data_IF_081970390607
#
_entry.id   IF_081970390607
#
_cell.length_a   1.000
_cell.length_b   1.000
_cell.length_c   1.000
_cell.angle_alpha   90.00
_cell.angle_beta   90.00
_cell.angle_gamma   90.00
#
_symmetry.space_group_name_H-M   'P 1'
#
loop_
_entity.id
_entity.type
_entity.pdbx_description
1 polymer ?
#
# COMPACT_ATOMS: atom_id res chain seq x y z
N UNK A 1 14.49 -11.77 30.24
CA UNK A 1 15.50 -11.22 29.83
C UNK A 1 14.98 -10.23 28.62
N UNK A 2 14.55 -9.09 28.51
CA UNK A 2 14.19 -8.24 27.81
C UNK A 2 14.66 -7.74 26.90
N UNK A 3 14.78 -8.22 26.15
CA UNK A 3 15.73 -7.50 24.53
C UNK A 3 15.86 -6.27 24.56
N UNK A 4 15.83 -4.73 24.61
CA UNK A 4 16.03 -3.86 24.40
C UNK A 4 16.52 -3.61 22.65
N UNK A 5 15.14 -3.47 21.85
CA UNK A 5 15.80 -3.17 20.40
C UNK A 5 15.99 -1.39 20.75
N UNK A 6 17.26 -1.56 19.92
CA UNK A 6 18.14 -0.43 20.30
C UNK A 6 18.00 0.31 18.49
N UNK A 7 17.42 1.31 18.55
CA UNK A 7 17.09 1.83 17.07
C UNK A 7 19.01 1.88 16.37
N UNK A 8 19.17 1.59 15.45
CA UNK A 8 20.78 1.66 14.89
C UNK A 8 20.41 2.71 13.99
N UNK A 9 20.99 3.94 14.33
CA UNK A 9 21.11 4.88 13.63
C UNK A 9 22.32 4.61 13.06
N UNK A 10 21.76 4.20 11.46
CA UNK A 10 23.03 4.41 10.27
C UNK A 10 23.14 5.55 9.76
N UNK A 11 24.16 6.17 9.50
CA UNK A 11 24.56 7.70 9.48
C UNK A 11 23.54 7.89 7.98
N UNK A 12 23.05 8.60 8.15
CA UNK A 12 22.20 9.94 8.02
C UNK A 12 20.68 9.84 6.99
N UNK A 13 19.75 8.58 7.32
CA UNK A 13 18.81 8.35 6.66
C UNK A 13 17.64 7.86 7.87
N UNK A 14 16.92 8.34 8.65
CA UNK A 14 15.50 7.38 9.17
C UNK A 14 14.74 7.12 7.68
N UNK A 15 14.48 5.66 7.74
CA UNK A 15 14.07 4.62 6.49
C UNK A 15 12.65 4.30 7.91
N UNK A 16 11.48 4.49 7.25
CA UNK A 16 10.01 4.45 8.31
C UNK A 16 9.41 3.16 7.08
N UNK A 17 8.92 2.29 8.18
CA UNK A 17 8.20 1.15 7.52
C UNK A 17 6.44 1.28 8.00
N UNK A 18 5.52 1.48 7.10
CA UNK A 18 4.04 1.35 7.41
C UNK A 18 3.39 0.52 6.88
N UNK A 19 2.63 -0.25 7.45
CA UNK A 19 1.58 -0.64 6.80
C UNK A 19 0.27 -0.57 6.58
N UNK A 20 -0.36 -0.60 5.42
CA UNK A 20 -1.54 -0.08 5.09
C UNK A 20 -2.71 -1.19 4.37
N UNK A 21 -3.39 -1.63 5.13
CA UNK A 21 -4.48 -2.92 4.73
C UNK A 21 -5.92 -2.41 3.68
N UNK A 22 -6.03 -3.12 2.77
CA UNK A 22 -6.77 -2.59 1.95
C UNK A 22 -7.88 -3.63 2.09
N UNK A 23 -8.87 -3.96 2.17
CA UNK A 23 -9.88 -4.69 2.16
C UNK A 23 -10.71 -4.69 0.76
N UNK A 24 -11.19 -5.50 -0.07
CA UNK A 24 -12.06 -5.04 -1.63
C UNK A 24 -13.54 -5.50 -1.31
N UNK A 25 -13.69 -6.16 -0.29
CA UNK A 25 -15.15 -5.67 -0.29
C UNK A 25 -16.04 -4.69 1.16
N UNK A 26 -14.84 -4.42 2.08
CA UNK A 26 -15.27 -3.28 2.53
C UNK A 26 -13.85 -2.46 2.92
N UNK A 27 -14.45 -0.60 2.69
CA UNK A 27 -13.39 -0.27 2.05
C UNK A 27 -12.58 0.22 3.45
N UNK A 28 -11.72 -0.65 3.65
CA UNK A 28 -10.61 -0.35 5.15
C UNK A 28 -9.42 1.00 4.31
N UNK A 29 -9.71 2.04 5.00
CA UNK A 29 -9.06 3.11 4.79
C UNK A 29 -7.73 3.19 5.50
N UNK A 30 -6.73 3.42 5.04
CA UNK A 30 -5.76 4.36 5.43
C UNK A 30 -6.12 4.83 6.78
N UNK A 31 -6.00 4.31 7.80
CA UNK A 31 -5.48 4.80 9.01
C UNK A 31 -5.55 3.67 9.94
N UNK A 32 -4.67 2.96 10.76
CA UNK A 32 -4.53 2.22 11.84
C UNK A 32 -5.87 2.71 12.83
N UNK A 33 -6.24 3.80 12.83
CA UNK A 33 -6.51 4.94 13.68
C UNK A 33 -8.43 4.92 13.38
N UNK A 34 -8.58 4.16 11.87
CA UNK A 34 -9.91 4.16 11.56
C UNK A 34 -10.62 2.58 11.30
N UNK A 35 -9.78 1.42 11.84
CA UNK A 35 -10.51 0.24 11.86
C UNK A 35 -11.72 0.56 12.96
N UNK A 36 -12.96 0.80 11.69
CA UNK A 36 -14.23 1.01 12.54
C UNK A 36 -15.06 -0.40 12.44
N UNK A 37 -15.09 -0.61 13.79
CA UNK A 37 -16.33 -1.99 14.55
C UNK A 37 -17.70 -1.28 14.32
N UNK A 38 -18.44 -2.26 13.58
CA UNK A 38 -20.13 -2.36 13.88
C UNK A 38 -20.19 -1.88 15.56
N UNK A 39 -19.78 -2.89 16.43
CA UNK A 39 -19.62 -2.33 17.54
C UNK A 39 -18.53 -2.72 18.93
N UNK A 40 -18.35 -2.27 20.04
CA UNK A 40 -17.36 -2.46 20.53
C UNK A 40 -16.97 -3.84 21.21
N UNK A 41 -17.81 -4.67 20.70
CA UNK A 41 -17.32 -6.39 20.99
C UNK A 41 -17.02 -6.98 20.02
N UNK A 42 -17.35 -6.44 18.77
CA UNK A 42 -16.66 -7.04 17.60
C UNK A 42 -14.86 -6.22 17.30
N UNK A 43 -15.04 -4.65 18.17
CA UNK A 43 -13.62 -4.27 18.37
C UNK A 43 -13.07 -5.30 19.39
N UNK A 44 -13.37 -5.64 20.57
CA UNK A 44 -12.93 -6.53 21.38
C UNK A 44 -12.39 -8.17 21.14
N UNK A 45 -13.61 -8.39 19.97
CA UNK A 45 -13.13 -9.61 19.89
C UNK A 45 -12.03 -10.11 18.38
N UNK A 46 -11.78 -8.48 17.98
CA UNK A 46 -10.68 -8.28 17.03
C UNK A 46 -9.34 -8.03 17.81
N UNK A 47 -9.13 -7.33 18.85
CA UNK A 47 -8.31 -6.59 19.33
C UNK A 47 -6.97 -7.62 19.58
N UNK A 48 -6.87 -8.57 19.62
CA UNK A 48 -5.83 -9.89 19.70
C UNK A 48 -5.34 -9.56 18.45
N UNK A 49 -5.61 -9.37 17.12
CA UNK A 49 -5.12 -9.67 15.71
C UNK A 49 -4.64 -7.77 15.41
N UNK A 50 -5.70 -6.98 16.35
CA UNK A 50 -5.23 -5.38 15.81
C UNK A 50 -4.21 -4.96 16.71
N UNK A 51 -4.00 -4.89 17.76
CA UNK A 51 -3.22 -4.51 18.81
C UNK A 51 -2.08 -4.58 18.50
N UNK A 52 -0.68 -5.16 17.48
CA UNK A 52 0.50 -5.34 17.18
C UNK A 52 0.72 -4.01 16.00
N UNK A 53 -0.67 -4.21 15.16
CA UNK A 53 -0.87 -3.28 14.16
C UNK A 53 -0.87 -1.98 14.88
N UNK A 54 -1.93 -1.90 15.25
CA UNK A 54 -2.19 -0.33 16.69
C UNK A 54 -0.74 0.13 16.90
N UNK A 55 -0.12 -0.65 17.78
CA UNK A 55 1.05 -0.64 18.66
C UNK A 55 2.25 -0.07 17.70
N UNK A 56 2.43 -0.73 16.56
CA UNK A 56 3.12 -0.17 15.08
C UNK A 56 2.92 1.35 14.91
N UNK A 57 1.83 0.79 14.45
CA UNK A 57 1.22 2.41 14.08
C UNK A 57 1.54 3.84 14.52
N UNK A 58 1.21 3.49 15.86
CA UNK A 58 1.70 4.72 17.08
C UNK A 58 2.91 5.51 17.11
N UNK A 59 3.89 3.91 17.14
CA UNK A 59 5.19 3.88 17.21
C UNK A 59 5.60 4.65 16.06
N UNK A 60 5.07 4.41 14.96
CA UNK A 60 5.11 5.14 13.33
C UNK A 60 5.07 6.79 13.85
N UNK A 61 3.39 6.57 14.43
CA UNK A 61 3.00 8.66 14.23
C UNK A 61 3.98 8.91 14.94
N UNK A 62 4.20 8.65 16.56
CA UNK A 62 5.59 8.99 17.65
C UNK A 62 7.09 9.45 16.69
N UNK A 63 6.93 8.46 15.89
CA UNK A 63 8.65 9.08 15.00
C UNK A 63 8.38 10.01 14.36
N UNK A 64 7.62 9.86 13.48
CA UNK A 64 7.22 10.82 12.52
C UNK A 64 6.95 12.17 12.81
N UNK A 65 6.05 12.29 14.43
CA UNK A 65 5.81 13.66 15.09
C UNK A 65 7.25 14.22 15.52
N UNK A 66 7.94 13.56 15.69
CA UNK A 66 9.53 13.82 16.30
C UNK A 66 10.38 14.19 15.35
N UNK A 67 10.33 13.72 14.24
CA UNK A 67 11.07 14.37 13.07
C UNK A 67 10.53 15.15 12.55
N UNK A 68 9.35 15.95 12.55
CA UNK A 68 8.58 16.61 12.28
C UNK A 68 9.12 18.15 13.55
N UNK A 69 9.13 17.69 14.66
CA UNK A 69 9.59 18.82 16.27
C UNK A 69 11.10 19.10 15.82
N UNK A 70 11.65 18.19 15.81
CA UNK A 70 13.00 18.20 14.84
C UNK A 70 13.33 19.06 13.65
N UNK A 71 12.37 19.91 13.00
CA UNK A 71 12.30 20.52 11.68
C UNK A 71 12.72 20.13 10.74
N UNK A 72 12.59 18.57 10.24
CA UNK A 72 12.52 18.21 8.85
C UNK A 72 11.60 18.49 8.06
N UNK A 73 12.23 19.02 7.17
CA UNK A 73 10.42 19.61 5.77
C UNK A 73 10.92 18.64 5.34
N UNK A 74 10.09 18.40 4.04
CA UNK A 74 10.22 17.51 3.06
C UNK A 74 10.49 18.37 1.75
N UNK A 75 9.84 19.26 1.46
CA UNK A 75 9.67 20.46 0.36
C UNK A 75 9.16 21.86 1.25
N UNK A 76 9.83 22.61 0.40
CA UNK A 76 9.55 24.42 0.93
C UNK A 76 9.16 24.39 2.14
N UNK A 77 7.47 23.85 2.05
CA UNK A 77 6.79 24.36 3.21
C UNK A 77 5.62 23.41 3.71
N UNK A 78 6.11 22.01 3.17
CA UNK A 78 5.23 20.93 4.03
C UNK A 78 6.30 19.61 5.16
N UNK A 79 5.21 19.68 6.17
CA UNK A 79 5.76 19.02 7.19
C UNK A 79 5.92 17.25 6.98
N UNK A 80 6.58 16.73 7.42
CA UNK A 80 6.50 15.11 7.60
C UNK A 80 5.20 14.50 7.55
N UNK A 81 4.35 15.08 8.94
CA UNK A 81 2.84 14.93 9.17
C UNK A 81 1.92 15.51 7.74
N UNK A 82 2.08 16.28 7.67
CA UNK A 82 1.02 17.01 6.40
C UNK A 82 1.55 16.13 4.93
N UNK A 83 2.74 15.43 4.71
CA UNK A 83 2.97 14.50 3.70
C UNK A 83 2.18 13.32 4.14
N UNK A 84 2.56 13.06 5.55
CA UNK A 84 2.18 11.61 5.84
C UNK A 84 0.31 11.33 5.52
N UNK A 85 -0.24 12.58 6.01
CA UNK A 85 -1.45 12.78 5.96
C UNK A 85 -1.88 12.75 4.45
N UNK A 86 -1.28 13.40 3.26
CA UNK A 86 -1.70 13.73 2.45
C UNK A 86 -1.36 12.28 1.28
N UNK A 87 -0.35 11.61 1.68
CA UNK A 87 -0.26 10.13 1.33
C UNK A 87 -1.32 9.41 1.75
N UNK A 88 -2.07 9.29 2.72
CA UNK A 88 -3.20 8.75 3.10
C UNK A 88 -4.27 8.93 2.57
N UNK A 89 -4.20 10.19 2.40
CA UNK A 89 -5.68 10.68 1.40
C UNK A 89 -5.36 10.24 -0.09
N UNK A 90 -4.44 10.71 -0.69
CA UNK A 90 -3.47 10.42 -2.36
C UNK A 90 -3.81 8.45 -2.43
N UNK A 91 -3.62 7.63 -1.27
CA UNK A 91 -3.96 6.31 -1.86
C UNK A 91 -5.38 6.19 -1.54
N UNK A 92 -6.08 6.30 -0.25
CA UNK A 92 -7.31 6.29 -0.32
C UNK A 92 -8.44 6.32 -1.66
N UNK A 93 -7.55 7.85 -2.11
CA UNK A 93 -8.48 7.70 -3.73
C UNK A 93 -8.14 6.79 -5.02
N UNK A 94 -7.03 6.66 -4.51
CA UNK A 94 -6.41 5.59 -5.49
C UNK A 94 -7.11 4.25 -5.23
N UNK A 95 -7.21 3.75 -4.25
CA UNK A 95 -7.07 2.49 -3.52
C UNK A 95 -7.94 1.40 -5.12
N UNK A 96 -8.75 1.26 -5.87
CA UNK A 96 -9.13 0.60 -6.58
C UNK A 96 -8.52 0.69 -7.66
N UNK A 97 -7.39 1.53 -8.12
CA UNK A 97 -6.62 2.06 -9.25
C UNK A 97 -5.39 1.23 -8.90
N UNK A 98 -4.83 1.24 -7.82
CA UNK A 98 -4.34 0.40 -7.16
C UNK A 98 -4.11 -0.93 -7.03
N UNK A 99 -5.44 -1.19 -6.84
CA UNK A 99 -6.07 -2.61 -6.74
C UNK A 99 -6.05 -3.33 -8.03
N UNK A 100 -6.23 -2.30 -9.19
CA UNK A 100 -6.37 -3.02 -10.65
C UNK A 100 -4.77 -3.59 -11.06
N UNK A 101 -4.16 -2.36 -10.58
CA UNK A 101 -2.36 -2.19 -11.03
C UNK A 101 -1.74 -3.63 -10.37
N UNK A 102 -2.45 -4.17 -9.08
CA UNK A 102 -2.09 -4.85 -8.62
C UNK A 102 -2.57 -6.47 -9.70
N UNK A 103 -3.41 -6.56 -9.34
CA UNK A 103 -4.07 -7.71 -10.66
C UNK A 103 -3.28 -7.65 -11.74
N UNK A 104 -3.67 -6.55 -12.49
CA UNK A 104 -3.10 -6.85 -14.05
C UNK A 104 -1.33 -6.62 -13.96
N UNK A 105 -0.67 -6.20 -13.29
CA UNK A 105 0.49 -5.59 -13.19
C UNK A 105 1.15 -7.26 -12.41
N UNK A 106 0.30 -8.24 -11.58
CA UNK A 106 1.50 -9.23 -11.35
C UNK A 106 0.43 -10.85 -12.33
N UNK A 107 -0.41 -10.23 -12.73
CA UNK A 107 -0.37 -10.92 -13.98
C UNK A 107 -1.86 -12.54 -13.68
N UNK A 108 -2.65 -11.71 -12.38
CA UNK A 108 -2.99 -12.77 -11.36
C UNK A 108 -4.35 -13.28 -11.85
N UNK A 109 -4.86 -12.90 -12.90
CA UNK A 109 -6.32 -13.53 -13.82
C UNK A 109 -6.01 -14.61 -14.26
N UNK A 110 -4.44 -14.60 -14.91
CA UNK A 110 -3.72 -16.02 -15.62
C UNK A 110 -3.53 -17.11 -15.05
N UNK A 111 -2.44 -16.25 -13.92
CA UNK A 111 -1.77 -16.88 -12.25
C UNK A 111 -1.92 -16.68 -11.21
N UNK A 112 -3.09 -16.98 -10.50
CA UNK A 112 -2.80 -16.66 -9.33
C UNK A 112 -1.77 -16.32 -8.01
N UNK A 113 -1.09 -17.60 -8.13
CA UNK A 113 0.07 -17.72 -7.54
C UNK A 113 1.30 -16.69 -7.86
N UNK A 114 1.40 -16.56 -8.63
CA UNK A 114 2.23 -14.85 -8.51
C UNK A 114 2.22 -13.95 -7.39
N UNK A 115 0.96 -14.01 -6.78
CA UNK A 115 0.25 -13.10 -5.25
C UNK A 115 2.10 -13.58 -4.51
N UNK A 116 2.48 -15.13 -4.29
CA UNK A 116 3.48 -15.71 -3.72
C UNK A 116 4.65 -15.14 -4.16
N UNK A 117 5.17 -15.15 -5.69
CA UNK A 117 6.55 -14.88 -6.02
C UNK A 117 6.77 -13.44 -6.35
N UNK A 118 5.57 -12.42 -6.55
CA UNK A 118 5.86 -11.39 -6.66
C UNK A 118 5.26 -9.90 -6.42
N UNK A 119 5.60 -8.89 -6.10
CA UNK A 119 4.53 -7.39 -5.72
C UNK A 119 4.36 -6.80 -6.90
N UNK A 120 4.44 -5.73 -6.98
CA UNK A 120 4.19 -4.31 -7.41
C UNK A 120 5.25 -3.55 -6.63
N UNK A 121 6.38 -3.18 -7.22
CA UNK A 121 7.35 -1.98 -6.89
C UNK A 121 6.53 -0.28 -7.65
N UNK A 122 6.49 -0.03 -6.96
CA UNK A 122 5.98 1.99 -6.93
C UNK A 122 6.98 2.43 -6.08
N UNK A 123 7.78 4.02 -6.83
CA UNK A 123 8.22 4.81 -5.99
C UNK A 123 7.29 5.86 -6.37
N UNK A 124 7.30 6.82 -5.28
CA UNK A 124 6.36 8.30 -5.48
C UNK A 124 7.16 9.28 -5.54
N UNK A 125 7.02 10.46 -5.88
CA UNK A 125 7.73 12.02 -5.21
C UNK A 125 6.24 12.81 -5.59
N UNK A 126 6.60 13.56 -4.42
CA UNK A 126 5.93 14.75 -4.17
C UNK A 126 5.94 15.83 -5.38
N UNK A 127 4.70 16.80 -5.83
CA UNK A 127 4.73 17.26 -6.57
C UNK A 127 5.49 18.52 -6.17
N UNK A 128 5.78 19.37 -6.82
CA UNK A 128 6.44 20.81 -6.23
C UNK A 128 5.77 22.05 -6.25
N UNK A 129 4.00 21.79 -6.69
CA UNK A 129 3.49 22.60 -6.42
C UNK A 129 1.43 22.24 -5.82
N UNK A 130 1.86 21.38 -5.15
CA UNK A 130 0.30 20.47 -4.56
C UNK A 130 0.11 21.89 -3.67
N UNK A 131 -1.06 22.13 -4.29
CA UNK A 131 -2.14 23.03 -3.65
C UNK A 131 -2.68 21.87 -1.90
N UNK A 132 -2.48 21.99 -0.47
CA UNK A 132 -3.05 20.69 0.28
C UNK A 132 -4.22 20.76 0.04
N UNK A 133 -5.13 21.49 -0.95
CA UNK A 133 -6.23 20.58 -1.19
C UNK A 133 -6.76 19.41 -1.97
N UNK A 134 -5.55 19.35 -2.97
CA UNK A 134 -5.82 18.13 -3.81
C UNK A 134 -5.24 16.90 -3.62
N UNK A 135 -5.28 15.73 -2.67
CA UNK A 135 -5.50 14.89 -2.45
C UNK A 135 -4.51 13.87 -3.76
N UNK A 136 -5.53 13.53 -4.92
CA UNK A 136 -5.60 12.73 -5.92
C UNK A 136 -4.76 13.14 -6.61
N UNK A 137 -4.38 14.31 -7.03
CA UNK A 137 -2.84 14.39 -7.96
C UNK A 137 -1.42 14.87 -7.24
N UNK A 138 -1.50 14.53 -5.93
CA UNK A 138 0.02 15.24 -5.17
C UNK A 138 1.25 14.91 -5.38
N UNK A 139 0.91 13.54 -5.90
CA UNK A 139 2.25 12.45 -6.27
C UNK A 139 2.63 12.05 -7.51
N UNK A 140 3.79 12.22 -7.97
CA UNK A 140 3.95 11.46 -9.47
C UNK A 140 4.50 9.90 -9.21
N UNK A 141 3.89 9.09 -9.93
CA UNK A 141 4.56 7.40 -10.14
C UNK A 141 6.32 7.58 -10.96
N UNK A 142 7.30 7.99 -10.37
CA UNK A 142 8.32 7.95 -10.64
C UNK A 142 9.23 6.48 -11.65
N UNK A 143 8.71 5.09 -10.96
CA UNK A 143 8.51 3.86 -10.89
C UNK A 143 7.45 2.85 -10.91
N UNK A 144 7.17 2.50 -11.19
CA UNK A 144 5.80 1.55 -11.72
C UNK A 144 6.35 -0.12 -11.98
N UNK A 145 6.40 -1.10 -11.37
CA UNK A 145 6.78 -2.67 -11.89
C UNK A 145 6.58 -3.60 -11.59
N UNK A 146 6.31 -4.96 -11.54
CA UNK A 146 6.25 -6.08 -10.96
C UNK A 146 7.87 -6.68 -10.77
N UNK A 147 7.97 -6.44 -9.35
CA UNK A 147 8.99 -7.05 -8.84
C UNK A 147 9.09 -8.72 -8.30
N UNK A 148 9.83 -9.69 -8.65
CA UNK A 148 10.40 -11.13 -7.64
C UNK A 148 10.73 -10.10 -6.38
N UNK A 149 9.75 -11.26 -5.07
CA UNK A 149 10.07 -11.36 -4.23
C UNK A 149 11.47 -11.61 -3.63
N UNK A 150 12.19 -12.64 -4.15
CA UNK A 150 13.64 -13.07 -3.77
C UNK A 150 14.30 -11.84 -4.10
N UNK A 151 14.25 -10.90 -5.61
CA UNK A 151 14.75 -9.94 -5.68
C UNK A 151 14.35 -8.24 -4.78
N UNK A 152 13.20 -8.45 -4.13
CA UNK A 152 13.03 -7.50 -3.18
C UNK A 152 13.73 -7.91 -2.00
N UNK A 153 13.89 -8.92 -1.48
CA UNK A 153 14.94 -8.59 -0.01
C UNK A 153 16.08 -8.87 -0.30
N UNK A 154 16.66 -8.54 -1.00
CA UNK A 154 18.25 -8.14 -1.41
C UNK A 154 18.19 -6.25 -1.33
N UNK A 155 16.96 -6.04 -1.31
CA UNK A 155 16.43 -4.65 -1.65
C UNK A 155 16.94 -4.07 -0.10
N UNK A 156 17.09 -4.42 1.35
CA UNK A 156 17.65 -4.17 2.69
C UNK A 156 16.46 -4.41 3.88
N UNK A 157 16.68 -4.86 4.84
CA UNK A 157 16.35 -5.43 5.82
C UNK A 157 14.66 -4.99 6.15
N UNK A 158 14.03 -3.48 5.92
CA UNK A 158 13.00 -3.08 5.32
C UNK A 158 11.87 -4.35 4.71
N UNK A 159 12.63 -4.34 3.57
CA UNK A 159 11.81 -5.22 2.40
C UNK A 159 11.71 -6.40 3.24
N UNK A 160 12.16 -7.00 3.80
CA UNK A 160 12.74 -8.81 4.19
C UNK A 160 11.23 -8.63 5.17
N UNK A 161 11.64 -7.51 6.12
CA UNK A 161 10.48 -7.82 7.53
C UNK A 161 8.70 -7.63 6.79
N UNK A 162 8.82 -6.68 5.97
CA UNK A 162 7.87 -6.68 5.10
C UNK A 162 7.21 -7.67 4.72
N UNK A 163 7.98 -8.27 3.26
CA UNK A 163 7.92 -9.74 3.10
C UNK A 163 7.06 -10.71 3.85
N UNK A 164 7.77 -10.81 5.28
CA UNK A 164 7.59 -11.75 5.99
C UNK A 164 6.25 -11.59 6.15
N UNK A 165 5.70 -10.23 6.61
CA UNK A 165 4.51 -9.84 7.00
C UNK A 165 3.58 -9.91 5.77
N UNK A 166 3.76 -10.02 5.08
CA UNK A 166 3.21 -10.35 4.10
C UNK A 166 2.72 -11.70 3.53
N UNK A 167 3.88 -12.49 3.56
CA UNK A 167 3.76 -14.33 3.76
C UNK A 167 2.59 -14.64 4.96
N UNK A 168 3.06 -14.28 5.96
CA UNK A 168 2.51 -14.61 7.20
C UNK A 168 0.29 -14.29 6.94
N UNK A 169 0.03 -12.89 6.44
CA UNK A 169 -1.19 -12.54 6.30
C UNK A 169 -1.53 -13.12 4.63
N UNK A 170 -1.07 -13.58 3.96
CA UNK A 170 -1.29 -14.54 2.90
C UNK A 170 -2.16 -15.88 3.17
N UNK A 171 -0.76 -16.60 4.47
CA UNK A 171 -1.33 -18.01 4.98
C UNK A 171 -2.75 -17.64 5.54
N UNK A 172 -2.73 -16.43 6.38
CA UNK A 172 -4.10 -16.44 7.05
C UNK A 172 -5.39 -16.46 6.85
N UNK A 173 -5.11 -15.46 5.76
CA UNK A 173 -6.32 -15.40 4.89
C UNK A 173 -6.77 -17.04 3.81
N UNK A 174 -6.00 -17.39 3.15
CA UNK A 174 -5.68 -18.66 2.52
C UNK A 174 -6.49 -19.72 3.78
N UNK A 175 -5.89 -20.02 4.45
CA UNK A 175 -6.37 -20.93 5.75
C UNK A 175 -7.90 -20.13 5.85
N UNK A 176 -8.47 -19.58 6.00
CA UNK A 176 -9.83 -18.73 6.60
C UNK A 176 -10.60 -18.77 5.10
N UNK A 177 -10.26 -19.45 3.69
CA UNK A 177 -10.87 -19.74 2.62
C UNK A 177 -11.36 -18.57 2.01
N UNK A 178 -10.31 -17.14 2.65
CA UNK A 178 -10.70 -16.08 1.70
C UNK A 178 -9.98 -15.52 0.47
N UNK A 179 -9.32 -16.23 0.17
CA UNK A 179 -8.66 -15.81 -0.95
C UNK A 179 -6.89 -15.67 -0.98
N UNK A 180 -6.10 -15.54 -1.65
CA UNK A 180 -4.43 -14.86 -1.14
C UNK A 180 -4.35 -13.60 -0.86
N UNK A 181 -3.28 -12.85 -0.98
CA UNK A 181 -3.18 -11.13 -0.83
C UNK A 181 -1.63 -11.32 -1.60
N UNK A 182 -2.25 -9.81 -2.60
CA UNK A 182 -1.03 -10.12 -3.23
C UNK A 182 -0.61 -8.33 -2.87
N UNK A 183 0.83 -7.77 -2.71
CA UNK A 183 0.54 -6.47 -2.53
C UNK A 183 1.24 -5.35 -2.91
N UNK A 184 1.32 -3.52 -3.20
CA UNK A 184 2.06 -3.04 -3.72
C UNK A 184 3.01 -2.48 -2.64
N UNK A 185 4.44 -2.40 -3.25
CA UNK A 185 5.31 -1.64 -2.06
C UNK A 185 5.82 -0.71 -2.96
N UNK A 186 5.29 0.45 -1.99
CA UNK A 186 5.06 1.93 -2.44
C UNK A 186 6.32 2.72 -1.29
N UNK A 187 7.74 3.18 -2.05
CA UNK A 187 8.97 3.91 -1.56
C UNK A 187 8.21 5.25 -2.16
N UNK A 188 8.40 6.47 -1.11
CA UNK A 188 8.04 7.47 -0.93
C UNK A 188 8.79 8.18 0.05
N UNK A 189 9.79 8.99 -0.39
CA UNK A 189 10.69 9.48 0.72
C UNK A 189 10.35 11.23 0.60
N UNK A 190 10.70 11.50 2.32
CA UNK A 190 11.36 10.62 3.10
C UNK A 190 10.62 9.54 4.36
N UNK A 191 9.08 9.57 3.87
CA UNK A 191 8.42 8.87 4.40
C UNK A 191 8.58 7.34 4.52
N UNK A 192 9.85 6.82 3.66
CA UNK A 192 10.15 5.52 3.32
C UNK A 192 8.99 3.99 3.14
N UNK A 193 9.04 3.33 3.32
CA UNK A 193 8.34 1.99 2.75
C UNK A 193 7.24 1.92 2.89
N UNK A 194 5.67 2.10 1.97
CA UNK A 194 4.96 1.86 2.27
C UNK A 194 4.23 0.17 1.94
N UNK A 195 3.61 -0.51 2.30
CA UNK A 195 2.60 -2.01 2.18
C UNK A 195 1.32 -1.64 2.00
N UNK A 196 0.65 -2.29 0.59
CA UNK A 196 -0.37 -1.87 0.68
C UNK A 196 -0.75 -3.50 -0.25
N UNK A 197 -0.90 -4.63 0.79
CA UNK A 197 -1.71 -5.64 0.87
C UNK A 197 -3.34 -5.28 0.33
N UNK A 198 -3.55 -5.68 -0.74
CA UNK A 198 -5.11 -6.74 -1.24
C UNK A 198 -5.26 -7.79 -1.20
N UNK A 199 -6.06 -8.40 0.07
CA UNK A 199 -6.92 -9.26 0.27
C UNK A 199 -8.01 -10.01 -0.43
N UNK A 200 -8.16 -10.96 -0.03
CA UNK A 200 -9.47 -11.60 -0.82
C UNK A 200 -9.51 -11.87 -2.43
N UNK A 201 -8.26 -12.33 -2.89
CA UNK A 201 -7.81 -11.99 -4.00
C UNK A 201 -8.28 -13.83 -4.60
N UNK A 202 -9.60 -14.10 -5.26
CA UNK A 202 -9.97 -15.37 -5.53
C UNK A 202 -10.97 -15.11 -6.79
N UNK A 203 -11.45 -16.03 -7.35
CA UNK A 203 -12.28 -15.77 -8.58
C UNK A 203 -12.09 -15.27 -9.72
N UNK A 204 -10.57 -14.96 -10.20
CA UNK A 204 -10.27 -13.80 -11.20
C UNK A 204 -9.73 -14.36 -12.45
N UNK A 205 -10.94 -15.56 -12.54
CA UNK A 205 -11.57 -16.53 -14.21
C UNK A 205 -12.33 -15.45 -14.96
N UNK A 206 -12.03 -14.93 -15.42
CA UNK A 206 -12.72 -14.37 -16.73
C UNK A 206 -12.42 -12.73 -16.43
N UNK A 207 -11.68 -11.88 -16.12
CA UNK A 207 -11.13 -10.88 -15.95
C UNK A 207 -9.52 -11.15 -17.38
N UNK A 208 -9.92 -10.61 -17.81
CA UNK A 208 -8.93 -9.88 -19.30
C UNK A 208 -7.55 -9.26 -18.84
N UNK A 209 -6.22 -10.25 -19.18
CA UNK A 209 -5.45 -9.68 -19.06
C UNK A 209 -4.84 -7.97 -19.53
N UNK A 210 -4.53 -7.36 -19.02
CA UNK A 210 -3.90 -6.09 -20.18
C UNK A 210 -2.75 -6.14 -20.79
N UNK A 211 -1.40 -6.96 -20.29
CA UNK A 211 -0.78 -7.26 -20.74
C UNK A 211 -0.01 -6.36 -19.75
N UNK A 212 1.01 -5.49 -21.30
CA UNK A 212 1.60 -4.02 -20.62
C UNK A 212 1.30 -2.65 -20.31
N UNK A 213 -0.02 -2.91 -21.14
CA UNK A 213 -0.38 -0.96 -21.32
C UNK A 213 -1.13 -0.91 -19.63
N UNK A 214 -1.15 -2.10 -18.83
CA UNK A 214 -1.49 -1.19 -16.89
C UNK A 214 -1.12 -0.72 -16.65
N UNK A 215 0.32 -0.30 -16.93
CA UNK A 215 1.29 0.70 -16.17
C UNK A 215 0.64 2.22 -17.08
N UNK A 216 0.33 2.09 -18.41
CA UNK A 216 0.55 3.52 -18.88
C UNK A 216 -1.02 3.93 -18.26
N UNK A 217 -2.23 2.67 -18.04
CA UNK A 217 -3.52 3.22 -17.68
C UNK A 217 -3.08 3.66 -15.91
N UNK A 218 -2.45 3.16 -15.31
CA UNK A 218 -2.39 3.35 -13.96
C UNK A 218 -1.87 5.21 -13.82
N UNK A 219 -0.69 5.22 -14.66
CA UNK A 219 -0.06 6.52 -14.44
C UNK A 219 -1.04 7.30 -15.15
N UNK A 220 -1.70 7.25 -16.01
CA UNK A 220 -2.97 8.37 -16.87
C UNK A 220 -3.88 8.66 -15.63
N UNK A 221 -4.35 7.40 -15.39
CA UNK A 221 -5.56 7.52 -14.34
C UNK A 221 -5.11 8.41 -12.58
N UNK A 222 -3.51 8.31 -12.30
CA UNK A 222 -2.96 9.00 -11.08
C UNK A 222 -3.01 10.14 -11.78
N UNK A 223 -2.53 10.58 -12.64
CA UNK A 223 -1.94 11.89 -12.99
C UNK A 223 -3.08 12.98 -13.50
N UNK A 224 -4.18 12.24 -13.70
CA UNK A 224 -5.82 12.93 -13.97
C UNK A 224 -6.46 12.89 -12.51
N UNK A 225 -5.79 12.67 -11.24
CA UNK A 225 -6.35 12.35 -9.98
C UNK A 225 -8.29 11.40 -10.44
N UNK A 226 -8.20 10.92 -11.26
CA UNK A 226 -9.25 9.95 -11.59
C UNK A 226 -9.51 8.94 -10.69
N UNK A 227 -11.14 8.68 -9.82
CA UNK A 227 -11.44 7.43 -9.51
C UNK A 227 -11.89 6.61 -10.56
N UNK A 228 -10.79 5.60 -10.48
CA UNK A 228 -11.08 4.43 -11.19
C UNK A 228 -12.41 3.53 -10.97
N UNK A 229 -13.22 3.94 -10.42
CA UNK A 229 -15.04 3.53 -10.68
C UNK A 229 -14.63 2.49 -11.86
N UNK A 230 -14.46 3.67 -13.19
CA UNK A 230 -14.01 2.98 -14.34
C UNK A 230 -13.65 2.30 -14.67
N UNK A 231 -12.41 2.12 -14.06
CA UNK A 231 -11.21 1.00 -14.66
C UNK A 231 -12.22 -0.29 -14.65
N UNK A 232 -12.61 -1.13 -13.95
CA UNK A 232 -13.38 -2.18 -13.91
C UNK A 232 -14.31 -2.00 -14.86
N UNK A 233 -15.42 -1.13 -14.80
CA UNK A 233 -16.10 -1.03 -15.78
C UNK A 233 -16.06 -1.03 -17.28
N UNK A 234 -14.95 0.09 -17.27
CA UNK A 234 -14.13 -0.24 -18.91
C UNK A 234 -13.21 -0.87 -18.94
N UNK A 235 -12.22 -2.03 -18.34
CA UNK A 235 -11.36 -2.46 -18.71
C UNK A 235 -12.34 -3.79 -18.59
N UNK A 236 -12.55 -4.38 -17.60
CA UNK A 236 -13.15 -5.63 -16.73
C UNK A 236 -14.79 -6.24 -17.87
N UNK A 237 -14.98 -5.30 -17.89
CA UNK A 237 -16.74 -5.21 -18.90
C UNK A 237 -16.36 -5.57 -20.61
N UNK A 238 -14.92 -5.37 -21.59
CA UNK A 238 -14.73 -5.32 -22.31
C UNK A 238 -15.26 -6.49 -23.09
N UNK A 239 -14.81 -7.79 -22.23
CA UNK A 239 -15.01 -8.91 -22.74
C UNK A 239 -16.17 -9.42 -23.23
N UNK A 240 -17.02 -8.78 -22.97
CA UNK A 240 -18.46 -9.57 -23.02
C UNK A 240 -19.07 -8.74 -24.35
N UNK A 241 -18.58 -8.15 -25.38
CA UNK A 241 -19.46 -7.67 -26.64
C UNK A 241 -18.53 -8.17 -27.99
N UNK A 242 -17.43 -8.63 -27.74
CA UNK A 242 -16.80 -9.47 -29.28
C UNK A 242 -16.83 -10.57 -29.50
#
# INVERSE_FOLDING_TARGET
>A
MSSAHTPRILKGQAVYTREVFVHPFDVILYDIFHLRYCSKTCQKAHWENHRDICEHNRAHYNDVTLANDAGMKVADDISLCDMDTLLSKWVKHHAFTLLGAVIHGLDLPRDIKRSHSHIIRMRLALKPKVVKSWPEVAFNITIVHALEQSKARTMGYIWEESLDKLAKMRIDNEKAGRGTVAAIFMECEPLGLHVLPFGSLKDLEGIQSLGSIWQDILLDAVDRGNRTKRFYDRYCKLGEKS
#
